data_IF_185583059570
#
_entry.id   IF_185583059570
#
_cell.length_a   1.000
_cell.length_b   1.000
_cell.length_c   1.000
_cell.angle_alpha   90.00
_cell.angle_beta   90.00
_cell.angle_gamma   90.00
#
_symmetry.space_group_name_H-M   'P 1'
#
loop_
_entity.id
_entity.type
_entity.pdbx_description
1 polymer ?
#
# COMPACT_ATOMS: atom_id res chain seq x y z
N UNK A 1 43.69 -66.52 -26.69
CA UNK A 1 42.83 -67.98 -27.16
C UNK A 1 41.91 -67.26 -26.45
N UNK A 2 40.76 -67.73 -27.67
CA UNK A 2 39.23 -68.10 -27.21
C UNK A 2 38.46 -66.97 -26.76
N UNK A 3 37.62 -66.20 -27.99
CA UNK A 3 36.61 -65.52 -27.81
C UNK A 3 35.64 -66.38 -27.01
N UNK A 4 34.57 -65.79 -26.13
CA UNK A 4 33.00 -65.55 -26.40
C UNK A 4 32.64 -64.74 -26.31
N UNK A 5 31.45 -64.06 -27.49
CA UNK A 5 30.78 -63.09 -27.61
C UNK A 5 29.19 -63.53 -27.29
N UNK A 6 28.75 -62.54 -26.23
CA UNK A 6 27.44 -62.97 -25.94
C UNK A 6 26.63 -61.03 -26.44
N UNK A 7 25.79 -62.00 -26.90
CA UNK A 7 25.36 -60.62 -28.21
C UNK A 7 24.06 -59.61 -27.29
N UNK A 8 23.66 -58.67 -27.67
CA UNK A 8 23.01 -57.75 -26.91
C UNK A 8 21.20 -58.15 -28.10
N UNK A 9 20.38 -58.47 -27.10
CA UNK A 9 18.51 -58.48 -27.65
C UNK A 9 18.35 -56.69 -27.61
N UNK A 10 18.06 -56.23 -28.60
CA UNK A 10 17.53 -55.24 -28.56
C UNK A 10 15.83 -55.04 -28.09
N UNK A 11 15.27 -54.69 -27.24
CA UNK A 11 14.01 -54.53 -27.38
C UNK A 11 13.09 -52.83 -28.28
N UNK A 12 12.26 -53.53 -28.67
CA UNK A 12 11.61 -52.09 -29.42
C UNK A 12 11.37 -50.94 -29.06
N UNK A 13 11.58 -49.81 -29.52
CA UNK A 13 11.22 -48.55 -28.89
C UNK A 13 9.97 -48.22 -30.02
N UNK A 14 8.92 -48.35 -28.72
CA UNK A 14 7.86 -47.73 -29.26
C UNK A 14 7.40 -46.03 -29.56
N UNK A 15 7.60 -45.77 -30.52
CA UNK A 15 6.94 -44.56 -31.05
C UNK A 15 5.58 -43.77 -30.38
N UNK A 16 5.65 -42.39 -30.40
CA UNK A 16 4.74 -41.68 -29.73
C UNK A 16 3.62 -41.66 -31.06
N UNK A 17 3.18 -42.55 -32.12
CA UNK A 17 2.39 -42.23 -32.74
C UNK A 17 1.61 -43.60 -32.63
N UNK A 18 1.45 -44.70 -32.01
CA UNK A 18 1.27 -45.56 -31.55
C UNK A 18 -0.41 -45.65 -30.87
N UNK A 19 -0.48 -44.59 -30.02
CA UNK A 19 -1.93 -44.15 -29.06
C UNK A 19 -2.68 -43.71 -29.10
N UNK A 20 -3.02 -43.76 -30.98
CA UNK A 20 -4.50 -42.85 -31.12
C UNK A 20 -4.83 -43.36 -32.14
N UNK A 21 -5.14 -44.74 -32.09
CA UNK A 21 -5.99 -45.75 -32.94
C UNK A 21 -6.40 -47.09 -31.97
N UNK A 22 -7.37 -46.78 -31.15
CA UNK A 22 -8.23 -48.00 -30.74
C UNK A 22 -9.25 -47.47 -29.30
N UNK A 23 -10.10 -47.02 -30.02
CA UNK A 23 -11.39 -46.57 -29.56
C UNK A 23 -12.59 -46.31 -30.56
N UNK A 24 -13.51 -47.08 -30.60
CA UNK A 24 -14.38 -46.71 -31.53
C UNK A 24 -14.81 -48.46 -31.32
N UNK A 25 -16.05 -48.75 -30.60
CA UNK A 25 -16.94 -49.99 -30.58
C UNK A 25 -17.34 -50.06 -28.61
N UNK A 26 -18.29 -50.05 -28.54
CA UNK A 26 -19.01 -50.66 -27.87
C UNK A 26 -19.68 -49.30 -26.86
N UNK A 27 -21.00 -49.11 -26.81
CA UNK A 27 -21.98 -48.58 -26.53
C UNK A 27 -22.85 -49.46 -25.41
N UNK A 28 -22.59 -49.23 -23.89
CA UNK A 28 -22.97 -49.90 -23.08
C UNK A 28 -23.24 -49.05 -21.87
N UNK A 29 -24.87 -48.65 -21.29
CA UNK A 29 -25.07 -47.27 -20.40
C UNK A 29 -24.53 -47.96 -19.26
N UNK A 30 -23.86 -47.15 -18.28
CA UNK A 30 -23.02 -47.34 -16.81
C UNK A 30 -23.62 -45.81 -16.65
N UNK A 31 -24.39 -46.09 -15.65
CA UNK A 31 -25.06 -44.73 -15.01
C UNK A 31 -24.33 -44.57 -14.30
N UNK A 32 -22.84 -43.37 -14.04
CA UNK A 32 -21.77 -43.08 -13.22
C UNK A 32 -22.38 -42.46 -11.95
N UNK A 33 -22.25 -42.64 -10.84
CA UNK A 33 -22.70 -41.66 -9.80
C UNK A 33 -22.63 -40.14 -9.82
N UNK A 34 -23.51 -39.74 -10.05
CA UNK A 34 -23.03 -37.89 -9.85
C UNK A 34 -22.00 -38.10 -8.43
N UNK A 35 -20.97 -37.09 -7.86
CA UNK A 35 -20.52 -37.02 -7.32
C UNK A 35 -18.85 -36.98 -7.03
N UNK A 36 -17.85 -37.05 -8.50
CA UNK A 36 -16.90 -37.07 -8.42
C UNK A 36 -16.13 -35.73 -9.33
N UNK A 37 -16.69 -34.44 -9.07
CA UNK A 37 -15.96 -33.35 -9.25
C UNK A 37 -14.20 -33.68 -9.56
N UNK A 38 -13.80 -33.59 -10.78
CA UNK A 38 -12.22 -34.52 -11.07
C UNK A 38 -11.69 -32.81 -9.69
N UNK A 39 -11.04 -33.86 -8.92
CA UNK A 39 -10.25 -32.70 -7.94
C UNK A 39 -8.83 -32.30 -8.91
N UNK A 40 -9.05 -31.13 -8.88
CA UNK A 40 -7.74 -30.01 -9.60
C UNK A 40 -6.55 -31.20 -8.92
N UNK A 41 -5.71 -31.75 -9.28
CA UNK A 41 -4.37 -32.77 -9.46
C UNK A 41 -3.66 -31.02 -8.62
N UNK A 42 -3.76 -31.01 -7.29
CA UNK A 42 -2.64 -29.83 -6.55
C UNK A 42 -0.98 -30.22 -6.97
N UNK A 43 -0.40 -29.14 -8.34
CA UNK A 43 0.66 -29.89 -8.57
C UNK A 43 1.51 -29.52 -6.73
N UNK A 44 2.21 -30.39 -6.83
CA UNK A 44 3.00 -30.67 -5.44
C UNK A 44 4.07 -29.53 -5.60
N UNK A 45 3.80 -28.44 -5.59
CA UNK A 45 4.33 -27.22 -5.36
C UNK A 45 5.84 -27.07 -3.54
N UNK A 46 6.55 -26.71 -3.54
CA UNK A 46 8.03 -27.03 -2.74
C UNK A 46 7.11 -26.10 -1.73
N UNK A 47 7.48 -26.48 -0.53
CA UNK A 47 7.49 -25.73 0.48
C UNK A 47 8.32 -24.55 0.50
N UNK A 48 7.44 -23.32 1.30
CA UNK A 48 8.14 -21.83 1.25
C UNK A 48 7.70 -21.20 1.91
N UNK A 49 8.23 -20.09 3.15
CA UNK A 49 7.34 -19.48 4.03
C UNK A 49 6.52 -20.76 4.85
N UNK A 50 5.17 -19.91 5.15
CA UNK A 50 4.41 -20.73 6.09
C UNK A 50 3.19 -21.82 4.87
N UNK A 51 3.49 -21.90 3.47
CA UNK A 51 2.91 -22.71 2.65
C UNK A 51 3.72 -24.05 2.80
N UNK A 52 3.09 -25.36 2.89
CA UNK A 52 1.26 -24.97 3.11
C UNK A 52 1.47 -25.57 4.29
N UNK A 53 1.91 -25.11 5.26
CA UNK A 53 1.38 -25.84 6.14
C UNK A 53 -0.05 -24.50 7.38
N UNK A 54 0.43 -23.38 6.80
CA UNK A 54 -0.49 -22.44 6.93
C UNK A 54 -1.94 -22.39 6.36
N UNK A 55 -1.92 -23.31 5.23
CA UNK A 55 -3.19 -23.18 4.56
C UNK A 55 -3.69 -24.86 4.57
N UNK A 56 -4.11 -25.47 5.20
CA UNK A 56 -4.24 -26.82 5.20
C UNK A 56 -5.41 -26.80 5.89
N UNK A 57 -5.99 -26.08 6.42
CA UNK A 57 -7.09 -25.96 6.86
C UNK A 57 -8.57 -25.11 6.64
N UNK A 58 -9.50 -24.98 7.48
CA UNK A 58 -10.65 -24.04 6.92
C UNK A 58 -10.67 -22.83 6.78
N UNK A 59 -9.72 -22.48 7.30
CA UNK A 59 -8.88 -20.97 7.34
C UNK A 59 -7.49 -20.59 7.10
N UNK A 60 -6.98 -19.21 7.02
CA UNK A 60 -5.83 -18.84 6.64
C UNK A 60 -5.73 -17.47 7.81
N UNK A 61 -4.24 -17.35 8.58
CA UNK A 61 -4.38 -16.03 9.35
C UNK A 61 -3.20 -15.36 8.64
N UNK A 62 -3.56 -13.98 9.32
CA UNK A 62 -2.99 -12.53 8.59
C UNK A 62 -2.70 -11.92 10.18
N UNK A 63 -0.75 -11.98 9.50
CA UNK A 63 -0.33 -10.72 10.97
C UNK A 63 -0.94 -9.14 10.31
N UNK A 64 -1.21 -8.50 10.88
CA UNK A 64 -1.48 -6.98 11.30
C UNK A 64 -0.99 -6.00 12.15
N UNK A 65 -0.12 -5.19 11.73
CA UNK A 65 0.63 -4.32 12.92
C UNK A 65 0.82 -3.15 12.25
N UNK A 66 -0.11 -2.32 12.67
CA UNK A 66 -0.08 -1.00 12.63
C UNK A 66 0.32 0.20 14.50
N UNK A 67 0.43 1.20 14.03
CA UNK A 67 0.99 1.97 15.27
C UNK A 67 -0.44 1.94 16.07
N UNK A 68 -0.91 1.88 17.71
CA UNK A 68 -1.76 1.54 18.17
C UNK A 68 -1.36 2.80 19.24
N UNK A 69 -0.75 3.26 19.14
CA UNK A 69 0.29 3.77 20.40
C UNK A 69 1.14 4.93 19.51
N UNK A 70 1.66 6.45 20.12
CA UNK A 70 2.49 7.35 19.63
C UNK A 70 2.21 8.04 18.80
N UNK A 71 2.64 8.69 17.56
CA UNK A 71 2.65 9.88 17.07
C UNK A 71 1.39 9.41 15.86
N UNK A 72 1.70 8.54 15.67
CA UNK A 72 0.53 7.68 14.16
C UNK A 72 -0.45 6.51 14.85
N UNK A 73 -0.95 6.80 16.23
CA UNK A 73 -1.95 5.95 16.66
C UNK A 73 -3.64 6.40 15.88
N UNK A 74 -3.43 7.46 15.59
CA UNK A 74 -4.72 7.84 15.33
C UNK A 74 -4.82 7.17 13.60
N UNK A 75 -3.62 7.41 12.52
CA UNK A 75 -3.84 6.98 11.25
C UNK A 75 -3.39 5.29 11.44
N UNK A 76 -2.95 4.59 12.07
CA UNK A 76 -2.72 3.58 12.56
C UNK A 76 -3.77 2.85 12.85
N UNK A 77 -4.93 3.39 13.22
CA UNK A 77 -6.48 2.77 14.28
C UNK A 77 -7.29 3.17 12.82
N UNK A 78 -7.33 4.28 12.15
CA UNK A 78 -8.26 4.20 10.75
C UNK A 78 -7.89 3.00 9.68
N UNK A 79 -6.30 3.14 9.44
CA UNK A 79 -6.22 1.60 8.71
C UNK A 79 -6.22 0.36 9.34
N UNK A 80 -6.32 0.15 10.65
CA UNK A 80 -7.02 -0.88 10.94
C UNK A 80 -8.49 -1.25 10.95
N UNK A 81 -8.92 -0.28 10.83
CA UNK A 81 -10.83 -0.78 10.94
C UNK A 81 -10.81 -0.79 9.30
N UNK A 82 -10.28 -0.26 8.36
CA UNK A 82 -9.80 -0.55 6.79
C UNK A 82 -9.85 -2.15 6.34
N UNK A 83 -9.01 -2.62 7.69
CA UNK A 83 -8.22 -4.53 7.39
C UNK A 83 -9.56 -4.75 8.23
N UNK A 84 -10.36 -4.61 9.39
CA UNK A 84 -11.26 -5.10 9.81
C UNK A 84 -12.52 -5.23 9.06
N UNK A 85 -12.82 -3.77 8.45
CA UNK A 85 -13.66 -4.12 7.57
C UNK A 85 -13.75 -4.98 5.96
N UNK A 86 -12.69 -4.95 5.60
CA UNK A 86 -12.11 -5.90 4.49
C UNK A 86 -12.72 -6.89 4.47
N UNK A 87 -11.71 -7.52 6.37
CA UNK A 87 -11.64 -9.18 6.17
C UNK A 87 -13.07 -9.90 6.30
N UNK A 88 -13.82 -8.46 7.17
CA UNK A 88 -15.55 -8.91 7.21
C UNK A 88 -16.10 -9.08 5.92
N UNK A 89 -16.18 -8.04 5.16
CA UNK A 89 -16.21 -8.35 3.92
C UNK A 89 -16.40 -9.29 3.01
N UNK A 90 -14.96 -9.56 3.20
CA UNK A 90 -14.47 -11.07 2.48
C UNK A 90 -14.97 -12.41 2.94
N UNK A 91 -15.05 -12.28 4.32
CA UNK A 91 -15.39 -13.61 5.30
C UNK A 91 -17.24 -13.82 4.64
N UNK A 92 -17.74 -12.61 4.25
CA UNK A 92 -19.18 -12.77 4.11
C UNK A 92 -19.87 -12.46 2.55
N UNK A 93 -18.65 -12.28 2.27
CA UNK A 93 -18.90 -12.40 0.58
C UNK A 93 -19.80 -11.39 -0.21
N UNK A 94 -19.24 -9.98 0.61
CA UNK A 94 -19.76 -8.79 0.30
C UNK A 94 -19.70 -8.02 -1.17
N UNK A 95 -20.72 -7.20 -1.78
CA UNK A 95 -20.81 -7.04 -3.14
C UNK A 95 -19.76 -6.41 -3.45
N UNK A 96 -19.25 -5.64 -2.70
CA UNK A 96 -18.05 -4.53 -2.24
C UNK A 96 -16.61 -5.50 -3.15
N UNK A 97 -16.53 -6.42 -2.39
CA UNK A 97 -15.14 -7.04 -2.79
C UNK A 97 -15.57 -8.11 -4.30
N UNK A 98 -16.96 -8.51 -4.52
CA UNK A 98 -17.30 -8.99 -5.61
C UNK A 98 -16.76 -8.41 -6.58
N UNK A 99 -17.06 -6.69 -6.68
CA UNK A 99 -16.74 -5.76 -7.79
C UNK A 99 -15.24 -5.66 -8.16
N UNK A 100 -14.47 -5.73 -7.18
CA UNK A 100 -12.96 -5.78 -7.24
C UNK A 100 -12.15 -7.17 -7.36
N UNK A 101 -12.83 -8.66 -6.71
CA UNK A 101 -12.13 -9.52 -7.38
C UNK A 101 -13.49 -10.23 -6.97
N UNK A 102 -13.79 -10.71 -8.49
CA UNK A 102 -15.52 -11.54 -8.86
C UNK A 102 -15.11 -13.09 -8.35
N UNK A 103 -14.11 -13.92 -8.25
CA UNK A 103 -13.78 -15.00 -8.07
C UNK A 103 -14.31 -15.14 -6.45
N UNK A 104 -13.66 -14.11 -5.45
CA UNK A 104 -13.81 -14.23 -4.60
C UNK A 104 -15.31 -14.72 -4.27
N UNK A 105 -15.91 -15.41 -3.46
CA UNK A 105 -17.14 -15.49 -3.16
C UNK A 105 -17.31 -15.92 -1.41
N UNK A 106 -16.86 -16.78 -0.27
CA UNK A 106 -17.12 -16.08 1.10
C UNK A 106 -15.65 -16.64 1.46
N UNK A 107 -14.73 -16.03 2.22
CA UNK A 107 -13.15 -16.12 2.43
C UNK A 107 -12.63 -16.13 1.08
N UNK A 108 -11.17 -16.58 0.83
CA UNK A 108 -10.44 -16.46 -0.52
C UNK A 108 -9.79 -18.26 -0.62
N UNK A 109 -10.38 -18.68 -1.69
CA UNK A 109 -10.55 -19.73 -2.34
C UNK A 109 -11.38 -20.90 -1.22
N UNK A 110 -12.53 -20.23 -0.45
CA UNK A 110 -13.05 -20.70 0.20
C UNK A 110 -12.53 -20.91 1.61
N UNK A 111 -11.59 -20.18 2.14
CA UNK A 111 -11.12 -19.91 3.04
C UNK A 111 -11.36 -18.90 4.10
N UNK A 112 -11.42 -18.77 5.61
CA UNK A 112 -11.86 -18.06 6.37
C UNK A 112 -10.82 -17.31 6.43
N UNK A 113 -10.68 -15.49 6.42
CA UNK A 113 -9.92 -14.79 6.55
C UNK A 113 -9.58 -14.62 8.11
N UNK A 114 -8.65 -15.35 9.20
CA UNK A 114 -8.43 -14.92 10.74
C UNK A 114 -6.93 -14.43 10.77
N UNK A 115 -7.27 -13.19 12.07
CA UNK A 115 -6.00 -12.24 11.84
C UNK A 115 -5.47 -12.02 13.62
N UNK A 116 -4.25 -11.91 13.43
CA UNK A 116 -3.84 -11.01 15.30
C UNK A 116 -3.58 -9.81 14.73
N UNK A 117 -3.51 -9.08 15.82
CA UNK A 117 -3.33 -7.29 15.16
C UNK A 117 -2.31 -7.47 16.50
N UNK A 118 -0.95 -6.21 15.94
CA UNK A 118 0.01 -6.01 17.16
C UNK A 118 0.48 -4.49 17.07
N UNK A 119 0.51 -3.87 17.89
CA UNK A 119 1.21 -2.41 17.94
C UNK A 119 2.66 -2.30 18.01
N UNK A 120 2.66 -1.70 16.51
CA UNK A 120 4.53 -1.55 16.21
C UNK A 120 4.62 -0.10 17.03
N UNK A 121 3.91 0.64 17.83
CA UNK A 121 3.97 2.04 18.11
C UNK A 121 5.11 3.13 16.98
N UNK A 122 4.86 2.54 15.46
CA UNK A 122 6.00 3.33 14.77
C UNK A 122 7.31 2.72 15.00
N UNK A 123 7.77 2.02 15.94
CA UNK A 123 9.09 0.94 15.84
C UNK A 123 9.84 -0.26 15.63
N UNK A 124 10.52 0.00 14.38
CA UNK A 124 10.85 -1.53 13.47
C UNK A 124 11.07 -2.81 14.00
N UNK A 125 11.37 -2.70 15.13
CA UNK A 125 12.06 -3.70 16.24
C UNK A 125 10.72 -4.32 16.98
N UNK A 126 9.83 -3.67 17.27
CA UNK A 126 8.40 -4.09 18.10
C UNK A 126 7.53 -4.85 16.81
N UNK A 127 7.07 -3.95 15.51
CA UNK A 127 6.64 -4.44 14.26
C UNK A 127 7.19 -6.08 13.89
N UNK A 128 8.87 -6.19 13.95
CA UNK A 128 9.40 -7.08 13.35
C UNK A 128 9.14 -8.44 14.18
N UNK A 129 9.21 -8.13 15.52
CA UNK A 129 9.26 -9.17 16.79
C UNK A 129 7.79 -9.64 16.63
N UNK A 130 6.63 -9.19 16.53
CA UNK A 130 5.38 -9.54 16.50
C UNK A 130 5.28 -10.01 15.11
N UNK A 131 5.35 -9.80 13.73
CA UNK A 131 4.96 -10.50 12.77
C UNK A 131 5.88 -11.70 12.75
N UNK A 132 7.16 -11.83 12.96
CA UNK A 132 7.89 -12.95 13.40
C UNK A 132 6.94 -14.10 14.38
N UNK A 133 6.26 -13.81 15.39
CA UNK A 133 5.44 -14.59 16.44
C UNK A 133 4.43 -14.77 15.75
N UNK A 134 3.74 -14.07 14.68
CA UNK A 134 2.69 -14.53 13.66
C UNK A 134 2.76 -15.58 12.58
N UNK A 135 4.45 -15.19 12.73
CA UNK A 135 4.66 -16.31 11.44
C UNK A 135 4.99 -17.83 12.07
N UNK A 136 5.84 -17.48 13.05
CA UNK A 136 6.22 -19.22 13.69
C UNK A 136 5.09 -19.70 13.94
N UNK A 137 4.34 -18.68 14.85
CA UNK A 137 3.38 -19.38 15.78
C UNK A 137 1.94 -19.88 15.16
N UNK A 138 1.49 -18.93 14.47
CA UNK A 138 0.02 -18.70 13.99
C UNK A 138 -0.02 -19.16 12.36
N UNK A 139 1.04 -19.60 11.76
CA UNK A 139 1.79 -19.81 10.28
C UNK A 139 1.36 -18.87 9.19
N UNK A 140 0.88 -17.48 9.82
CA UNK A 140 0.65 -16.43 8.73
C UNK A 140 1.19 -16.50 7.41
N UNK A 141 0.33 -16.07 6.50
CA UNK A 141 0.27 -16.04 5.23
C UNK A 141 0.87 -14.97 4.46
N UNK A 142 0.09 -13.96 5.28
CA UNK A 142 0.01 -12.43 4.58
C UNK A 142 0.77 -11.53 5.72
N UNK A 143 1.55 -10.71 6.08
CA UNK A 143 1.98 -10.05 6.60
C UNK A 143 1.57 -8.40 6.42
N UNK A 144 0.81 -7.33 6.92
CA UNK A 144 0.16 -6.14 6.35
C UNK A 144 0.11 -4.59 7.75
N UNK A 145 -0.11 -3.98 7.18
CA UNK A 145 0.11 -2.57 8.09
C UNK A 145 1.60 -1.47 7.82
N UNK A 146 2.00 -1.01 8.67
CA UNK A 146 3.38 -0.53 9.12
C UNK A 146 2.72 1.20 9.21
N UNK A 147 1.93 2.13 8.67
CA UNK A 147 2.30 3.23 8.76
C UNK A 147 3.15 4.03 9.05
N UNK A 148 4.31 3.31 9.04
CA UNK A 148 5.93 4.06 9.07
C UNK A 148 6.92 3.40 8.04
N UNK A 149 7.46 4.21 7.66
CA UNK A 149 8.29 3.76 6.44
C UNK A 149 9.31 2.98 7.04
N UNK A 150 9.78 3.19 7.49
CA UNK A 150 10.96 2.34 8.47
C UNK A 150 10.67 1.36 9.08
N UNK A 151 9.35 0.85 9.41
CA UNK A 151 8.42 -0.34 9.91
C UNK A 151 8.84 -0.96 8.14
N UNK A 152 8.14 -1.04 7.22
CA UNK A 152 7.94 -0.84 6.32
C UNK A 152 9.41 -1.41 5.93
N UNK A 153 10.53 -0.86 5.42
CA UNK A 153 11.76 -1.17 5.51
C UNK A 153 11.85 -2.54 6.15
N UNK A 154 11.98 -2.64 7.12
CA UNK A 154 12.12 -3.69 8.33
C UNK A 154 11.30 -4.66 8.16
N UNK A 155 9.80 -4.66 7.77
CA UNK A 155 9.00 -6.07 7.54
C UNK A 155 9.13 -6.55 5.93
N UNK A 156 9.96 -5.44 4.76
CA UNK A 156 10.09 -6.22 3.70
C UNK A 156 11.38 -7.19 3.84
N UNK A 157 12.73 -6.99 4.80
CA UNK A 157 13.64 -7.85 4.85
C UNK A 157 12.95 -8.97 5.56
N UNK A 158 11.88 -8.96 6.21
CA UNK A 158 11.61 -10.36 6.98
C UNK A 158 10.44 -11.36 6.10
N UNK A 159 10.21 -10.29 5.65
CA UNK A 159 9.35 -11.13 4.29
C UNK A 159 9.95 -11.76 3.54
N UNK A 160 10.97 -10.83 2.80
CA UNK A 160 12.22 -12.25 2.14
C UNK A 160 13.06 -12.87 2.52
N UNK A 161 13.31 -12.79 4.42
CA UNK A 161 13.90 -13.61 5.13
C UNK A 161 13.15 -14.84 5.13
N UNK A 162 11.91 -14.88 5.81
CA UNK A 162 10.72 -15.20 5.60
C UNK A 162 9.84 -16.32 4.65
N UNK A 163 9.77 -16.15 3.12
CA UNK A 163 9.32 -15.70 1.89
C UNK A 163 7.55 -15.69 2.77
N UNK A 164 7.34 -14.91 3.17
CA UNK A 164 5.72 -14.60 3.59
C UNK A 164 5.67 -13.21 2.42
N UNK A 165 4.27 -13.27 2.21
CA UNK A 165 4.19 -11.76 1.35
C UNK A 165 3.89 -10.65 2.50
N UNK A 166 4.28 -9.38 2.18
CA UNK A 166 4.16 -8.14 2.75
C UNK A 166 3.60 -7.51 1.73
N UNK A 167 3.03 -6.64 2.54
CA UNK A 167 1.99 -5.49 1.62
C UNK A 167 2.17 -4.36 2.58
N UNK A 168 2.77 -3.25 2.44
CA UNK A 168 3.00 -2.26 2.60
C UNK A 168 1.74 -1.07 2.58
N UNK A 169 0.74 -0.99 3.64
CA UNK A 169 -0.78 -0.45 3.12
C UNK A 169 0.02 0.88 3.58
N UNK A 170 0.64 1.29 4.67
CA UNK A 170 1.16 3.38 4.70
C UNK A 170 2.51 3.01 4.36
N UNK A 171 3.34 3.54 3.44
CA UNK A 171 4.58 4.01 3.66
C UNK A 171 4.98 4.96 1.92
N UNK A 172 5.30 5.66 3.05
CA UNK A 172 5.23 7.12 1.83
C UNK A 172 7.41 7.17 1.36
N UNK A 173 7.88 6.94 1.96
CA UNK A 173 9.38 6.73 1.37
C UNK A 173 9.55 6.12 0.09
N UNK A 174 10.64 6.42 -0.50
CA UNK A 174 10.78 6.11 -1.92
C UNK A 174 11.55 4.77 -2.26
N UNK A 175 12.12 4.50 -0.56
CA UNK A 175 12.99 3.38 -0.47
C UNK A 175 12.37 2.38 -0.07
N UNK A 176 11.51 1.96 -0.22
CA UNK A 176 10.33 0.80 0.31
C UNK A 176 10.20 0.24 -1.31
N UNK A 177 9.59 0.57 -2.20
CA UNK A 177 9.59 0.13 -2.87
C UNK A 177 11.10 0.46 -4.06
N UNK A 178 12.33 0.91 -3.88
CA UNK A 178 12.99 1.55 -4.69
C UNK A 178 14.05 0.24 -3.60
N UNK A 179 15.57 0.91 -3.24
CA UNK A 179 16.44 0.43 -3.18
C UNK A 179 16.34 -0.62 -1.96
N UNK A 180 15.57 -0.50 -1.25
CA UNK A 180 14.68 -1.51 -0.24
C UNK A 180 13.90 -2.40 -0.53
N UNK A 181 13.33 -2.76 -1.81
CA UNK A 181 12.50 -3.40 -2.75
C UNK A 181 12.75 -4.91 -2.41
N UNK A 182 11.94 -5.79 -2.26
CA UNK A 182 12.31 -7.36 -2.33
C UNK A 182 11.46 -7.69 -2.85
N UNK A 183 11.05 -9.29 -2.97
CA UNK A 183 10.71 -10.36 -4.09
C UNK A 183 9.00 -10.81 -3.34
N UNK A 184 8.62 -10.18 -1.81
CA UNK A 184 7.85 -11.19 -1.00
C UNK A 184 7.24 -9.25 -0.38
N UNK A 185 7.74 -8.15 -1.44
CA UNK A 185 7.35 -7.24 -0.45
C UNK A 185 6.51 -6.25 -1.65
N UNK A 186 5.51 -5.77 -1.05
CA UNK A 186 4.21 -4.99 -2.13
C UNK A 186 4.18 -3.55 -1.50
N UNK A 187 3.61 -2.35 -2.67
CA UNK A 187 3.41 -1.33 -2.12
C UNK A 187 2.55 -0.81 -2.64
N UNK A 188 0.86 -0.29 -2.10
CA UNK A 188 -0.30 0.39 -2.24
C UNK A 188 -0.17 1.56 -2.75
N UNK A 189 0.28 2.12 -1.52
CA UNK A 189 0.19 3.76 -1.25
C UNK A 189 1.24 4.23 -2.36
N UNK A 190 0.90 6.27 -2.32
CA UNK A 190 1.92 6.90 -3.49
C UNK A 190 2.59 7.35 -2.22
N UNK A 191 3.51 7.75 -2.67
CA UNK A 191 4.89 8.06 -2.32
C UNK A 191 5.69 9.55 -2.63
N UNK A 192 6.86 9.17 -2.14
CA UNK A 192 7.71 11.11 -1.66
C UNK A 192 7.69 11.14 -3.33
N UNK A 193 8.48 10.61 -4.43
CA UNK A 193 8.25 11.44 -5.41
C UNK A 193 6.85 11.35 -6.45
N UNK A 194 6.02 11.00 -6.44
CA UNK A 194 4.70 10.40 -7.23
C UNK A 194 4.07 11.99 -6.31
N UNK A 195 4.05 11.91 -5.36
CA UNK A 195 3.73 13.10 -4.53
C UNK A 195 4.12 14.60 -4.77
N UNK A 196 5.46 14.19 -5.03
CA UNK A 196 5.74 15.85 -5.39
C UNK A 196 5.78 15.91 -7.08
N UNK A 197 5.77 15.13 -8.01
CA UNK A 197 5.18 15.54 -9.35
C UNK A 197 3.59 15.39 -9.44
N UNK A 198 3.23 14.60 -8.24
CA UNK A 198 1.67 15.64 -8.90
C UNK A 198 1.05 16.91 -7.87
N UNK A 199 2.02 17.11 -6.53
CA UNK A 199 1.25 18.77 -5.84
C UNK A 199 2.37 19.56 -6.66
N UNK A 200 3.80 19.20 -6.95
CA UNK A 200 4.79 20.36 -7.81
C UNK A 200 4.31 21.16 -8.96
N UNK A 201 3.29 20.86 -10.07
CA UNK A 201 2.75 21.68 -10.93
C UNK A 201 1.79 22.93 -10.05
N UNK A 202 1.37 22.17 -9.36
CA UNK A 202 -0.21 23.07 -8.65
C UNK A 202 0.64 24.22 -7.71
N UNK A 203 2.11 23.93 -7.14
CA UNK A 203 2.78 25.15 -6.09
C UNK A 203 2.95 25.97 -7.29
N UNK A 204 3.65 25.62 -8.36
CA UNK A 204 4.22 26.56 -8.80
C UNK A 204 3.51 27.23 -10.13
N UNK A 205 2.21 26.66 -10.42
CA UNK A 205 1.13 27.70 -10.67
C UNK A 205 0.68 28.56 -9.96
N UNK A 206 0.44 28.01 -8.41
CA UNK A 206 -0.35 28.93 -7.74
C UNK A 206 0.52 29.87 -6.92
N UNK A 207 1.91 29.52 -6.63
CA UNK A 207 3.08 30.60 -5.69
C UNK A 207 3.61 31.14 -6.94
N UNK A 208 3.66 30.88 -8.20
CA UNK A 208 4.80 31.33 -9.31
C UNK A 208 5.90 30.39 -9.12
N UNK A 209 6.98 30.63 -10.28
CA UNK A 209 8.72 30.72 -10.40
C UNK A 209 9.35 31.28 -9.32
N UNK A 210 10.79 31.00 -9.00
CA UNK A 210 11.87 31.19 -8.48
C UNK A 210 11.36 31.44 -7.18
N UNK A 211 10.63 30.79 -6.42
CA UNK A 211 10.13 30.63 -4.85
C UNK A 211 11.37 30.57 -3.89
N UNK A 212 11.50 30.55 -2.40
CA UNK A 212 12.43 30.22 -1.46
C UNK A 212 11.33 29.21 -0.80
N UNK A 213 11.89 27.79 -0.52
CA UNK A 213 11.27 27.03 -0.14
C UNK A 213 11.87 27.03 1.32
N UNK A 214 10.92 26.95 2.06
CA UNK A 214 11.80 26.39 3.94
C UNK A 214 11.24 24.59 3.91
N UNK A 215 12.00 23.71 4.65
CA UNK A 215 11.24 22.49 5.07
C UNK A 215 11.46 21.99 6.28
N UNK A 216 10.30 20.96 6.84
CA UNK A 216 10.45 20.63 8.43
C UNK A 216 10.13 19.25 8.19
N UNK A 217 11.45 18.63 8.14
CA UNK A 217 11.58 17.35 7.61
C UNK A 217 11.39 15.85 8.79
N UNK A 218 10.37 15.34 9.15
CA UNK A 218 11.09 14.59 10.07
C UNK A 218 12.16 13.43 10.02
N UNK A 219 12.77 13.29 11.11
CA UNK A 219 14.44 12.45 10.65
C UNK A 219 14.34 10.66 10.66
N UNK A 220 13.58 10.37 8.91
CA UNK A 220 13.78 9.11 9.04
C UNK A 220 13.41 8.80 7.45
N UNK A 221 13.29 7.96 6.62
CA UNK A 221 13.41 7.53 5.41
C UNK A 221 12.10 8.21 4.71
N UNK A 222 10.90 8.16 5.27
CA UNK A 222 10.19 9.52 4.48
C UNK A 222 10.47 10.42 4.88
N UNK A 223 10.88 11.19 5.58
CA UNK A 223 10.79 12.41 5.53
C UNK A 223 12.31 12.84 4.38
N UNK A 224 13.34 12.28 4.71
CA UNK A 224 14.14 12.62 3.68
C UNK A 224 14.07 12.29 2.08
N UNK A 225 12.98 11.31 2.03
CA UNK A 225 13.10 10.84 0.87
C UNK A 225 11.98 11.96 0.05
N UNK A 226 10.73 12.19 0.66
CA UNK A 226 9.45 12.82 0.32
C UNK A 226 10.61 14.60 0.00
N UNK A 227 11.05 14.92 1.45
CA UNK A 227 11.69 16.44 1.48
C UNK A 227 12.55 16.74 -0.08
N UNK A 228 13.08 15.60 -0.30
CA UNK A 228 14.39 15.77 -1.71
C UNK A 228 13.85 15.53 -2.68
N UNK A 229 12.56 14.99 -2.64
CA UNK A 229 11.67 14.46 -4.05
C UNK A 229 11.07 15.91 -4.03
N UNK A 230 10.65 16.74 -3.38
CA UNK A 230 9.83 18.11 -3.69
C UNK A 230 11.20 18.78 -3.82
N UNK A 231 12.44 18.70 -3.05
CA UNK A 231 13.16 20.03 -3.67
C UNK A 231 13.67 19.99 -5.16
N UNK A 232 13.83 18.36 -5.39
CA UNK A 232 14.41 18.29 -6.88
C UNK A 232 13.08 18.75 -7.84
N UNK A 233 11.75 18.30 -7.41
CA UNK A 233 10.71 18.97 -8.84
C UNK A 233 10.45 20.20 -8.43
N UNK A 234 10.71 20.85 -7.23
CA UNK A 234 10.73 22.45 -7.49
C UNK A 234 11.76 23.17 -7.85
N UNK A 235 13.07 22.43 -7.95
CA UNK A 235 14.11 23.36 -8.41
C UNK A 235 13.88 23.23 -9.72
N UNK A 236 13.02 22.03 -10.73
CA UNK A 236 12.63 22.71 -11.72
C UNK A 236 12.23 23.77 -12.61
N UNK A 237 11.43 24.42 -11.31
CA UNK A 237 10.95 25.85 -11.57
C UNK A 237 11.69 26.83 -11.18
N UNK A 238 13.24 26.51 -10.66
CA UNK A 238 14.08 27.66 -10.16
C UNK A 238 13.63 27.73 -9.06
N UNK A 239 12.86 27.03 -8.28
CA UNK A 239 12.77 27.19 -6.61
C UNK A 239 14.21 26.79 -5.51
N UNK A 240 14.64 27.47 -4.62
CA UNK A 240 15.47 27.46 -4.24
C UNK A 240 15.26 27.29 -2.38
N UNK A 241 16.16 25.85 -1.80
CA UNK A 241 15.77 25.97 -0.58
C UNK A 241 16.59 26.44 0.74
N UNK A 242 16.20 27.52 1.16
CA UNK A 242 16.86 28.33 2.17
C UNK A 242 16.63 28.06 3.92
N UNK A 243 16.32 26.90 3.75
CA UNK A 243 16.36 25.60 5.15
C UNK A 243 15.78 24.65 5.17
N UNK A 244 16.72 23.22 5.76
CA UNK A 244 15.61 22.15 5.59
C UNK A 244 16.05 21.86 7.62
N UNK A 245 14.93 21.90 8.29
CA UNK A 245 15.15 21.41 9.72
C UNK A 245 14.65 20.14 9.98
N UNK A 246 15.25 19.68 10.34
CA UNK A 246 15.34 17.65 10.42
C UNK A 246 15.07 17.83 11.50
N UNK A 247 13.90 17.19 12.32
CA UNK A 247 13.62 16.98 13.46
C UNK A 247 13.51 15.64 14.10
N UNK A 248 13.28 15.18 15.17
CA UNK A 248 12.89 13.81 15.59
C UNK A 248 11.86 13.25 15.23
N UNK A 249 11.47 12.17 14.48
CA UNK A 249 9.92 11.49 14.81
C UNK A 249 9.59 11.52 16.10
N UNK A 250 8.25 12.02 16.68
CA UNK A 250 7.70 12.38 17.87
C UNK A 250 8.15 13.46 18.88
N UNK A 251 8.70 14.30 18.05
CA UNK A 251 9.59 15.66 18.82
C UNK A 251 8.28 16.11 19.57
N UNK A 252 8.92 16.59 20.93
CA UNK A 252 7.30 17.52 21.84
C UNK A 252 7.70 18.75 21.14
N UNK A 253 8.29 19.53 20.92
CA UNK A 253 8.49 20.70 20.70
C UNK A 253 9.16 21.12 19.03
N UNK A 254 8.81 21.88 18.23
CA UNK A 254 9.38 22.32 17.58
C UNK A 254 9.65 23.77 17.33
N UNK A 255 9.61 24.50 18.69
CA UNK A 255 9.54 25.72 18.76
C UNK A 255 11.70 26.14 18.18
N UNK A 256 12.68 25.75 18.29
CA UNK A 256 13.64 25.39 17.77
C UNK A 256 13.72 25.47 15.94
N UNK A 257 13.30 24.73 15.37
CA UNK A 257 13.42 24.60 14.34
C UNK A 257 12.41 25.51 13.27
N UNK A 258 11.45 26.09 14.10
CA UNK A 258 10.66 26.96 13.75
C UNK A 258 10.64 28.01 13.69
N UNK A 259 12.05 28.48 14.83
CA UNK A 259 12.50 30.00 14.70
C UNK A 259 13.77 30.15 13.33
N UNK A 260 14.41 29.20 13.16
CA UNK A 260 15.37 28.95 12.27
C UNK A 260 14.40 29.22 10.70
N UNK A 261 13.09 28.25 10.95
CA UNK A 261 12.29 28.77 9.43
C UNK A 261 11.99 30.31 9.14
N UNK A 262 11.63 30.92 10.37
CA UNK A 262 10.97 32.28 10.79
C UNK A 262 11.80 33.56 10.05
N UNK A 263 12.98 33.01 10.23
CA UNK A 263 14.52 33.39 9.64
C UNK A 263 14.81 33.21 8.56
N UNK A 264 14.41 32.35 8.10
CA UNK A 264 15.27 31.85 6.73
C UNK A 264 15.02 32.52 5.82
N UNK A 265 13.52 33.72 5.28
CA UNK A 265 13.03 34.25 4.45
C UNK A 265 12.74 33.38 3.22
N UNK A 266 11.84 31.89 3.32
CA UNK A 266 11.89 31.50 2.62
C UNK A 266 10.15 32.52 2.20
N UNK A 267 9.21 31.85 0.99
CA UNK A 267 8.15 32.50 0.30
C UNK A 267 7.19 31.35 1.19
N UNK A 268 7.65 29.87 1.02
CA UNK A 268 6.75 28.64 1.47
C UNK A 268 7.50 27.93 2.05
N UNK A 269 6.58 27.41 3.57
CA UNK A 269 7.42 26.58 4.06
C UNK A 269 5.91 24.95 3.70
N UNK A 270 6.86 23.80 3.69
CA UNK A 270 7.01 22.55 3.18
C UNK A 270 6.94 21.90 4.44
N UNK A 271 6.17 21.84 5.44
CA UNK A 271 5.88 20.87 6.53
C UNK A 271 5.51 19.26 5.57
N UNK A 272 6.34 19.05 5.91
CA UNK A 272 6.51 17.06 5.54
C UNK A 272 6.26 16.25 6.83
N UNK A 273 6.32 16.91 8.18
CA UNK A 273 5.81 16.10 9.65
C UNK A 273 4.56 15.08 8.50
N UNK A 274 4.07 14.22 9.81
CA UNK A 274 2.87 13.43 9.57
C UNK A 274 2.44 12.89 10.54
N UNK A 275 0.84 12.50 10.59
CA UNK A 275 0.58 12.13 11.95
C UNK A 275 0.37 13.46 13.21
N UNK A 276 0.46 12.92 14.34
CA UNK A 276 0.73 14.27 15.73
C UNK A 276 1.73 15.12 15.58
N UNK A 277 2.96 14.48 14.53
CA UNK A 277 3.97 15.64 14.54
C UNK A 277 3.68 16.52 13.55
N UNK A 278 2.66 16.47 12.37
CA UNK A 278 2.39 17.60 11.01
C UNK A 278 1.23 18.56 12.28
N UNK A 279 0.79 17.69 13.25
CA UNK A 279 -0.46 18.45 14.23
C UNK A 279 0.48 19.70 15.06
N UNK A 280 1.23 18.97 15.77
CA UNK A 280 1.94 20.05 16.83
C UNK A 280 2.74 21.21 15.94
N UNK A 281 3.87 20.50 14.93
CA UNK A 281 4.31 21.56 14.55
C UNK A 281 3.78 22.26 13.75
N UNK A 282 2.37 22.27 12.99
CA UNK A 282 1.57 23.36 12.01
C UNK A 282 1.53 24.36 13.27
N UNK A 283 1.05 24.07 14.28
CA UNK A 283 0.10 24.37 15.17
C UNK A 283 1.02 25.87 15.93
N UNK A 284 2.09 24.97 16.42
CA UNK A 284 3.19 25.56 16.58
C UNK A 284 4.27 26.54 15.69
N UNK A 285 4.01 26.42 14.32
CA UNK A 285 4.25 27.57 13.34
C UNK A 285 3.45 28.77 13.02
N UNK A 286 2.09 28.33 13.16
CA UNK A 286 1.30 29.64 13.19
C UNK A 286 1.35 30.29 14.79
N UNK A 287 1.62 29.94 16.15
CA UNK A 287 1.86 30.59 17.08
C UNK A 287 3.43 31.39 17.20
N UNK A 288 4.29 31.21 16.05
CA UNK A 288 5.68 31.90 15.82
C UNK A 288 5.27 33.05 14.26
N UNK A 289 3.84 32.72 14.25
CA UNK A 289 3.50 33.87 13.10
C UNK A 289 4.44 33.64 11.65
N UNK A 290 4.23 32.65 11.58
CA UNK A 290 5.01 31.78 10.27
C UNK A 290 4.33 32.09 9.56
N UNK A 291 2.48 31.61 9.10
CA UNK A 291 1.67 31.92 7.73
C UNK A 291 2.01 33.83 7.71
N UNK A 292 1.62 34.67 8.79
CA UNK A 292 1.91 36.26 8.43
C UNK A 292 2.94 35.73 7.47
N UNK A 293 3.73 35.05 7.16
CA UNK A 293 5.09 36.00 6.05
C UNK A 293 5.07 34.53 4.99
N UNK A 294 4.67 33.31 5.43
CA UNK A 294 4.77 32.04 4.66
C UNK A 294 3.68 32.00 3.94
N UNK A 295 3.70 31.01 2.97
CA UNK A 295 2.61 30.43 2.25
C UNK A 295 2.86 28.10 3.70
N UNK A 296 1.44 27.76 3.34
CA UNK A 296 2.12 26.62 3.66
C UNK A 296 1.47 25.44 2.54
N UNK A 297 2.46 24.62 2.79
CA UNK A 297 1.85 23.41 1.48
C UNK A 297 2.25 22.50 2.61
N UNK A 298 1.57 20.76 1.97
CA UNK A 298 1.68 19.68 2.55
C UNK A 298 1.66 18.83 1.37
N UNK A 299 2.66 18.42 1.31
CA UNK A 299 3.24 17.62 0.16
C UNK A 299 2.86 15.61 0.16
N UNK A 300 2.29 15.65 1.55
CA UNK A 300 1.95 14.08 1.55
C UNK A 300 1.47 14.49 3.12
N UNK A 301 0.03 14.48 3.14
CA UNK A 301 -0.94 14.44 4.21
C UNK A 301 -1.77 13.35 4.20
N UNK A 302 -2.46 13.21 5.52
CA UNK A 302 -3.91 12.50 6.01
C UNK A 302 -4.43 14.02 6.50
N UNK A 303 -5.66 13.63 6.10
CA UNK A 303 -7.15 14.14 6.06
C UNK A 303 -7.00 14.48 7.68
N UNK A 304 -6.73 13.76 8.46
CA UNK A 304 -6.83 14.27 9.84
C UNK A 304 -6.18 15.74 10.18
N UNK A 305 -5.29 15.85 9.79
CA UNK A 305 -4.79 16.81 10.17
C UNK A 305 -5.54 18.46 10.59
N UNK A 306 -6.63 18.31 9.13
CA UNK A 306 -7.40 19.53 9.30
C UNK A 306 -8.16 19.30 10.17
N UNK A 307 -8.32 18.27 11.08
CA UNK A 307 -9.56 17.75 11.97
C UNK A 307 -9.14 18.90 13.56
N UNK A 308 -7.36 18.33 13.63
CA UNK A 308 -6.82 18.52 14.61
C UNK A 308 -6.25 20.02 14.66
N UNK A 309 -6.15 20.44 13.62
CA UNK A 309 -5.39 21.96 13.26
C UNK A 309 -6.30 22.67 13.30
N UNK A 310 -7.92 22.21 12.56
CA UNK A 310 -9.06 23.18 12.45
C UNK A 310 -9.01 24.06 10.72
N UNK A 311 -10.17 24.31 10.18
CA UNK A 311 -10.48 24.38 8.74
C UNK A 311 -9.92 26.19 9.30
N UNK A 312 -9.41 26.86 10.06
CA UNK A 312 -9.52 28.16 9.57
C UNK A 312 -7.41 28.08 9.32
N UNK A 313 -6.94 27.24 9.54
CA UNK A 313 -5.64 27.26 10.08
C UNK A 313 -5.24 26.58 8.39
N UNK A 314 -6.40 25.29 7.66
CA UNK A 314 -6.15 24.64 6.67
C UNK A 314 -6.82 25.48 5.15
N UNK A 315 -7.35 26.57 5.75
CA UNK A 315 -8.22 26.94 4.84
C UNK A 315 -6.85 27.86 3.40
N UNK A 316 -7.02 27.21 2.53
CA UNK A 316 -5.99 27.36 1.37
C UNK A 316 -5.40 26.64 1.05
N UNK A 317 -4.84 26.11 1.97
CA UNK A 317 -3.27 24.93 1.72
C UNK A 317 -3.69 23.67 1.18
N UNK A 318 -2.81 23.70 0.12
CA UNK A 318 -2.52 22.87 -0.61
C UNK A 318 -2.10 21.15 -0.28
N UNK A 319 -2.71 20.28 -0.67
CA UNK A 319 -2.04 18.92 -0.03
C UNK A 319 -1.94 17.83 -0.94
N UNK A 320 -0.98 16.84 -0.72
CA UNK A 320 -1.33 15.50 -1.85
C UNK A 320 -1.75 14.59 -0.83
N UNK A 321 -2.88 13.61 -1.67
CA UNK A 321 -3.64 12.68 -0.35
C UNK A 321 -4.08 11.51 -1.42
N UNK A 322 -3.43 10.22 -0.77
CA UNK A 322 -4.33 8.96 -1.47
C UNK A 322 -5.45 8.56 -1.59
N UNK A 323 -6.73 9.35 -1.20
CA UNK A 323 -8.15 9.38 -1.06
C UNK A 323 -8.48 10.37 -0.09
N UNK A 324 -9.52 10.89 -0.67
CA UNK A 324 -10.71 11.61 0.01
C UNK A 324 -12.16 11.09 -0.23
N UNK A 325 -12.89 11.09 1.24
CA UNK A 325 -14.22 10.16 0.63
C UNK A 325 -14.92 11.48 0.11
N UNK A 326 -15.05 12.42 -0.61
CA UNK A 326 -15.76 13.02 -1.45
C UNK A 326 -15.60 12.55 -2.76
N UNK A 327 -14.57 11.82 -3.17
CA UNK A 327 -14.55 10.77 -4.37
C UNK A 327 -15.80 9.52 -4.42
N UNK A 328 -16.59 9.36 -3.14
CA UNK A 328 -17.57 9.00 -3.58
C UNK A 328 -19.00 9.31 -4.94
N UNK A 329 -18.61 10.92 -5.11
CA UNK A 329 -19.23 11.34 -5.88
C UNK A 329 -18.88 11.31 -7.25
N UNK A 330 -17.77 10.65 -7.76
CA UNK A 330 -17.20 10.62 -8.75
C UNK A 330 -16.96 8.70 -8.80
N UNK A 331 -16.82 8.12 -7.85
CA UNK A 331 -16.55 6.66 -8.17
C UNK A 331 -17.28 6.51 -7.60
N UNK A 332 -17.82 4.93 -7.72
CA UNK A 332 -19.46 4.33 -7.27
C UNK A 332 -18.63 3.44 -6.26
N UNK A 333 -17.27 2.69 -6.64
CA UNK A 333 -16.64 2.00 -5.56
C UNK A 333 -16.45 2.49 -4.34
N UNK A 334 -15.60 4.31 -4.85
CA UNK A 334 -15.63 5.05 -3.59
C UNK A 334 -16.82 5.32 -2.31
N UNK A 335 -18.05 5.16 -2.97
CA UNK A 335 -19.54 5.65 -2.75
C UNK A 335 -19.55 4.38 -1.57
N UNK A 336 -19.64 3.13 -2.48
CA UNK A 336 -19.71 1.82 -1.84
C UNK A 336 -18.91 1.50 0.13
N UNK A 337 -17.88 2.01 -0.48
CA UNK A 337 -17.01 1.69 0.76
C UNK A 337 -16.94 3.04 1.83
N UNK A 338 -17.36 4.06 1.60
CA UNK A 338 -17.42 5.26 2.51
C UNK A 338 -18.95 5.32 2.90
N UNK A 339 -19.98 4.94 2.38
CA UNK A 339 -21.21 4.47 3.25
C UNK A 339 -21.02 3.00 4.02
N UNK A 340 -20.51 1.90 3.10
CA UNK A 340 -20.22 0.90 4.54
C UNK A 340 -19.34 1.17 5.87
N UNK A 341 -18.19 1.96 5.98
CA UNK A 341 -17.32 2.30 6.63
C UNK A 341 -18.01 3.33 7.58
N UNK A 342 -18.73 4.05 7.21
CA UNK A 342 -19.44 5.47 8.16
C UNK A 342 -20.62 4.64 8.72
N UNK A 343 -21.59 3.99 7.57
CA UNK A 343 -22.24 3.03 8.72
C UNK A 343 -22.12 2.26 9.80
N UNK A 344 -20.34 1.83 9.70
CA UNK A 344 -20.15 0.83 10.50
C UNK A 344 -19.17 1.57 12.05
N UNK A 345 -18.70 2.87 11.60
CA UNK A 345 -17.75 2.97 12.60
C UNK A 345 -18.02 4.62 12.63
N UNK A 346 -19.04 5.24 12.43
CA UNK A 346 -19.51 7.20 12.30
C UNK A 346 -19.04 7.86 12.01
N UNK A 347 -17.78 7.80 10.77
CA UNK A 347 -17.29 8.66 10.54
C UNK A 347 -17.00 8.28 9.32
N UNK A 348 -15.99 9.40 8.07
CA UNK A 348 -15.96 9.49 6.92
C UNK A 348 -14.68 8.96 7.00
N UNK A 349 -14.34 7.94 6.35
CA UNK A 349 -12.82 6.69 5.97
C UNK A 349 -11.94 8.42 5.83
N UNK A 350 -10.27 7.91 6.12
CA UNK A 350 -9.43 8.61 5.43
C UNK A 350 -8.66 7.57 4.63
N UNK A 351 -7.59 7.80 3.86
CA UNK A 351 -6.87 7.37 3.08
C UNK A 351 -6.45 5.78 3.82
N UNK A 352 -5.91 6.20 4.88
CA UNK A 352 -5.27 4.61 5.73
C UNK A 352 -6.01 3.25 5.52
N UNK A 353 -7.71 3.73 6.09
CA UNK A 353 -9.03 3.28 5.96
C UNK A 353 -9.28 2.57 4.38
N UNK A 354 -8.97 3.17 3.47
CA UNK A 354 -9.22 2.73 2.29
C UNK A 354 -8.27 2.20 1.76
N UNK A 355 -6.66 2.52 1.94
CA UNK A 355 -5.75 1.56 1.45
C UNK A 355 -5.95 0.50 1.97
N UNK A 356 -5.94 0.24 3.45
CA UNK A 356 -6.39 -1.00 3.95
C UNK A 356 -7.21 -1.94 3.41
N UNK A 357 -8.41 -1.32 3.27
CA UNK A 357 -9.35 -2.40 2.31
C UNK A 357 -9.44 -2.56 1.20
N UNK A 358 -8.71 -2.08 0.47
CA UNK A 358 -8.39 -2.28 -1.01
C UNK A 358 -7.23 -3.12 -1.14
N UNK A 359 -6.49 -3.14 0.10
CA UNK A 359 -4.99 -4.32 0.27
C UNK A 359 -5.52 -5.41 -0.05
N UNK A 360 -6.44 -5.73 0.67
CA UNK A 360 -7.16 -6.92 0.66
C UNK A 360 -7.66 -7.64 -0.45
N UNK A 361 -8.70 -6.34 -0.85
CA UNK A 361 -9.35 -6.90 -1.51
C UNK A 361 -8.40 -7.35 -2.99
N UNK A 362 -7.45 -6.34 -3.81
CA UNK A 362 -6.44 -6.80 -4.53
C UNK A 362 -5.61 -8.15 -3.81
N UNK A 363 -5.44 -8.06 -2.71
CA UNK A 363 -4.94 -9.64 -2.68
C UNK A 363 -5.43 -10.57 -2.42
N UNK A 364 -6.92 -10.66 -2.41
CA UNK A 364 -7.86 -11.33 -2.76
C UNK A 364 -7.98 -11.80 -4.24
N UNK A 365 -8.00 -10.88 -4.88
CA UNK A 365 -8.19 -11.33 -6.19
C UNK A 365 -6.62 -11.38 -6.89
N UNK A 366 -6.01 -11.11 -6.48
CA UNK A 366 -4.38 -11.78 -6.74
C UNK A 366 -4.60 -13.38 -6.22
N UNK A 367 -4.82 -14.15 -5.38
CA UNK A 367 -4.66 -14.96 -4.42
C UNK A 367 -6.27 -15.71 -5.72
N UNK A 368 -6.88 -15.26 -6.11
CA UNK A 368 -8.07 -16.31 -6.35
C UNK A 368 -7.96 -16.27 -7.90
N UNK A 369 -7.58 -15.11 -8.54
CA UNK A 369 -6.35 -15.69 -9.92
C UNK A 369 -5.12 -16.50 -9.93
N UNK A 370 -4.41 -16.50 -8.52
CA UNK A 370 -3.57 -17.42 -9.07
C UNK A 370 -3.47 -19.30 -8.70
N UNK A 371 -4.93 -19.34 -7.92
CA UNK A 371 -5.62 -20.52 -7.64
C UNK A 371 -5.02 -21.39 -6.37
N UNK A 372 -4.44 -19.98 -5.59
CA UNK A 372 -3.31 -20.87 -4.79
C UNK A 372 -2.33 -19.88 -3.63
N UNK A 373 -2.41 -20.33 -1.98
CA UNK A 373 -1.69 -19.39 -1.81
C UNK A 373 -0.42 -19.39 -1.88
N UNK A 374 0.41 -20.25 -2.63
CA UNK A 374 1.50 -20.57 -3.03
C UNK A 374 2.38 -19.40 -3.01
N UNK A 375 3.34 -18.48 -2.36
CA UNK A 375 3.62 -17.28 -2.48
C UNK A 375 3.93 -16.49 -3.88
N UNK A 376 4.77 -17.39 -4.62
CA UNK A 376 5.78 -17.12 -5.90
C UNK A 376 4.21 -17.02 -7.02
N UNK A 377 3.43 -17.74 -7.32
CA UNK A 377 2.19 -17.66 -7.58
C UNK A 377 1.54 -16.67 -7.33
N UNK A 378 1.04 -16.27 -6.38
CA UNK A 378 0.27 -15.09 -5.77
C UNK A 378 1.14 -13.60 -6.19
N UNK A 379 2.43 -13.47 -6.24
CA UNK A 379 3.65 -12.61 -6.18
C UNK A 379 3.20 -12.67 -7.92
N UNK A 380 3.61 -14.08 -8.95
CA UNK A 380 3.68 -13.54 -10.57
C UNK A 380 1.77 -12.80 -10.78
N UNK A 381 0.94 -13.74 -10.07
CA UNK A 381 -0.54 -12.85 -10.38
C UNK A 381 -0.53 -11.39 -9.91
N UNK A 382 0.57 -10.78 -8.93
CA UNK A 382 -0.04 -8.87 -9.02
C UNK A 382 1.23 -8.89 -10.33
N UNK A 383 2.16 -9.44 -10.19
CA UNK A 383 3.15 -8.94 -11.32
C UNK A 383 2.42 -8.83 -12.79
N UNK A 384 1.72 -10.07 -13.14
CA UNK A 384 0.48 -10.18 -14.34
C UNK A 384 -0.02 -8.05 -14.95
N UNK A 385 0.61 -7.33 -14.23
CA UNK A 385 -0.36 -5.84 -14.39
C UNK A 385 -1.72 -5.90 -14.31
N UNK A 386 -2.80 -6.58 -13.75
CA UNK A 386 -3.99 -6.58 -14.39
C UNK A 386 -4.85 -5.36 -14.19
N UNK A 387 -5.36 -4.39 -14.57
CA UNK A 387 -5.98 -3.15 -14.42
C UNK A 387 -7.12 -3.13 -13.85
N UNK A 388 -7.31 -3.15 -12.45
CA UNK A 388 -8.44 -3.30 -11.39
C UNK A 388 -9.20 -2.26 -10.85
N UNK A 389 -10.25 -1.68 -11.19
CA UNK A 389 -11.19 -0.79 -10.61
C UNK A 389 -10.92 -0.66 -9.32
N UNK A 390 -10.22 0.20 -8.79
CA UNK A 390 -10.36 0.94 -7.33
C UNK A 390 -11.03 2.21 -6.88
N UNK A 391 -11.43 2.40 -5.43
CA UNK A 391 -12.04 3.83 -5.43
C UNK A 391 -11.55 4.78 -5.56
N UNK A 392 -10.53 5.38 -6.49
CA UNK A 392 -10.00 6.59 -7.19
C UNK A 392 -9.64 6.36 -8.63
N UNK A 393 -10.16 5.36 -9.25
CA UNK A 393 -9.70 5.35 -10.60
C UNK A 393 -9.09 3.57 -10.52
N UNK A 394 -9.06 4.04 -11.77
CA UNK A 394 -7.98 2.28 -12.26
C UNK A 394 -6.81 2.12 -11.88
N UNK A 395 -5.97 1.06 -11.38
CA UNK A 395 -4.72 0.45 -10.83
C UNK A 395 -4.61 -0.81 -11.28
N UNK A 396 -2.77 -0.77 -11.10
CA UNK A 396 -2.24 -1.85 -10.88
C UNK A 396 -0.82 -1.94 -10.72
N UNK A 397 -0.49 -3.09 -10.14
CA UNK A 397 0.90 -3.34 -9.82
C UNK A 397 2.07 -3.78 -11.10
N UNK A 398 2.90 -2.59 -10.83
CA UNK A 398 4.11 -2.93 -11.79
C UNK A 398 4.98 -4.03 -11.00
N UNK A 399 5.58 -4.54 -11.80
CA UNK A 399 5.75 -6.35 -12.00
C UNK A 399 7.54 -5.80 -11.68
N UNK A 400 8.37 -4.69 -12.19
CA UNK A 400 9.44 -4.04 -12.10
C UNK A 400 10.25 -4.13 -10.20
N UNK A 401 9.23 -3.16 -9.75
CA UNK A 401 9.44 -2.59 -8.23
C UNK A 401 8.32 -3.19 -7.26
N UNK A 402 7.42 -3.86 -7.93
CA UNK A 402 5.72 -3.86 -6.91
C UNK A 402 5.25 -2.91 -6.95
N UNK A 403 5.44 -1.95 -6.92
CA UNK A 403 4.38 -0.46 -6.61
C UNK A 403 3.34 -0.36 -6.98
N UNK A 404 2.23 -0.39 -7.02
CA UNK A 404 0.66 0.05 -7.32
C UNK A 404 0.94 1.78 -8.44
N UNK A 405 0.73 1.51 -9.19
CA UNK A 405 0.81 2.51 -10.16
C UNK A 405 -0.71 2.96 -9.72
N UNK A 406 -1.28 4.15 -9.65
CA UNK A 406 -2.63 4.49 -8.95
C UNK A 406 -2.39 6.29 -8.65
N UNK A 407 -3.47 7.09 -9.21
CA UNK A 407 -3.51 8.35 -9.39
C UNK A 407 -3.44 8.92 -7.84
N UNK A 408 -2.87 10.26 -7.70
CA UNK A 408 -2.62 11.30 -6.77
C UNK A 408 -3.69 11.76 -6.47
N UNK A 409 -4.31 12.80 -5.74
CA UNK A 409 -5.24 13.68 -5.55
C UNK A 409 -4.99 14.39 -4.57
N UNK A 410 -5.26 15.95 -5.29
CA UNK A 410 -4.63 16.96 -4.93
C UNK A 410 -5.75 17.99 -4.00
N UNK A 411 -5.39 18.24 -3.09
CA UNK A 411 -6.64 18.66 -2.43
C UNK A 411 -6.19 20.18 -1.94
N UNK A 412 -7.32 20.88 -1.55
CA UNK A 412 -7.12 22.85 -1.01
C UNK A 412 -7.88 22.59 0.26
N UNK A 413 -7.35 22.67 1.40
CA UNK A 413 -8.66 23.07 2.82
C UNK A 413 -9.51 24.45 2.34
N UNK A 414 -10.60 24.48 2.73
CA UNK A 414 -11.43 24.21 3.15
C UNK A 414 -11.58 25.82 3.82
N UNK A 415 -11.94 26.80 4.25
CA UNK A 415 -12.85 27.58 5.19
C UNK A 415 -13.41 27.27 5.61
N UNK A 416 -13.52 27.36 7.20
CA UNK A 416 -15.32 26.79 7.61
C UNK A 416 -16.41 26.78 7.22
N UNK A 417 -16.75 28.36 6.64
CA UNK A 417 -17.92 28.92 6.09
C UNK A 417 -18.17 28.01 4.84
N UNK A 418 -17.13 27.20 3.73
CA UNK A 418 -17.49 26.80 2.96
C UNK A 418 -17.46 24.96 2.73
N UNK A 419 -17.58 24.50 4.30
CA UNK A 419 -17.79 23.57 4.67
C UNK A 419 -18.95 23.04 4.38
N UNK A 420 -19.82 22.09 4.15
CA UNK A 420 -20.76 21.53 3.90
C UNK A 420 -21.21 20.66 5.40
N UNK A 421 -20.24 20.17 5.77
CA UNK A 421 -20.26 19.37 7.12
C UNK A 421 -19.22 19.35 7.79
N UNK A 422 -19.16 19.16 8.86
CA UNK A 422 -18.39 18.91 10.32
C UNK A 422 -16.75 17.77 9.18
N UNK A 423 -16.74 17.15 8.58
CA UNK A 423 -15.39 16.47 8.10
C UNK A 423 -15.54 16.67 6.11
N UNK A 424 -16.10 17.67 6.12
CA UNK A 424 -16.31 18.67 4.34
C UNK A 424 -14.65 19.65 4.81
N UNK A 425 -13.23 19.17 5.40
CA UNK A 425 -12.29 19.94 4.98
C UNK A 425 -11.73 20.59 3.88
N UNK A 426 -11.59 19.50 2.65
CA UNK A 426 -11.13 19.26 1.53
C UNK A 426 -11.85 19.81 0.62
N UNK A 427 -11.65 20.42 -0.58
CA UNK A 427 -11.88 20.35 -2.11
C UNK A 427 -10.99 19.45 -2.81
N UNK A 428 -10.97 18.53 -3.63
CA UNK A 428 -10.41 18.23 -4.64
C UNK A 428 -10.10 19.13 -5.61
N UNK A 429 -8.84 19.03 -6.15
CA UNK A 429 -8.19 20.44 -6.96
C UNK A 429 -8.08 19.40 -7.63
N UNK A 430 -7.65 18.40 -8.11
CA UNK A 430 -7.06 17.98 -9.19
C UNK A 430 -6.41 16.28 -8.88
N UNK A 431 -7.12 15.32 -9.78
CA UNK A 431 -6.54 13.83 -10.02
C UNK A 431 -5.67 14.05 -11.25
N UNK A 432 -4.47 13.31 -10.54
CA UNK A 432 -3.07 13.15 -11.25
C UNK A 432 -3.05 11.37 -11.78
N UNK A 433 -3.12 10.76 -12.94
CA UNK A 433 -3.28 9.63 -12.94
C UNK A 433 -2.12 9.15 -12.72
N UNK A 434 -1.81 8.01 -11.77
CA UNK A 434 -0.70 7.45 -11.37
C UNK A 434 0.28 6.85 -12.76
N UNK A 435 0.01 6.77 -14.07
CA UNK A 435 0.74 6.78 -15.25
C UNK A 435 1.74 7.56 -15.36
N UNK A 436 1.08 8.95 -15.20
CA UNK A 436 1.58 10.32 -15.57
C UNK A 436 3.21 10.47 -14.54
N UNK A 437 2.63 9.59 -13.44
CA UNK A 437 3.51 10.50 -11.83
C UNK A 437 4.65 9.29 -11.65
N UNK A 438 4.75 7.86 -12.58
CA UNK A 438 5.40 6.93 -11.99
C UNK A 438 6.93 7.37 -13.34
N UNK A 439 8.81 6.97 -12.33
CA UNK A 439 9.51 7.27 -12.60
C UNK A 439 9.49 6.14 -13.68
N UNK A 440 11.00 5.89 -14.14
CA UNK A 440 11.66 4.45 -14.41
C UNK A 440 11.49 3.56 -12.99
N UNK A 441 11.46 2.37 -13.55
CA UNK A 441 11.63 1.53 -12.37
C UNK A 441 12.38 1.34 -11.46
N UNK A 442 14.04 1.74 -12.18
CA UNK A 442 15.48 1.56 -11.63
C UNK A 442 15.99 2.87 -11.13
N UNK A 443 14.64 3.87 -11.28
CA UNK A 443 14.82 5.21 -10.65
C UNK A 443 15.73 5.23 -8.95
N UNK A 444 15.12 4.43 -8.34
CA UNK A 444 15.66 4.19 -6.63
C UNK A 444 16.49 3.11 -6.73
N UNK A 445 16.93 2.15 -7.93
CA UNK A 445 17.73 1.38 -7.43
C UNK A 445 16.80 0.04 -6.72
N UNK A 446 15.77 -0.35 -7.20
CA UNK A 446 14.92 -1.53 -6.95
C UNK A 446 16.09 -2.61 -7.44
N UNK A 447 16.14 -3.79 -6.33
CA UNK A 447 16.39 -5.12 -7.04
C UNK A 447 15.30 -6.02 -6.34
N UNK A 448 14.60 -6.53 -7.07
CA UNK A 448 13.43 -7.59 -6.15
C UNK A 448 14.69 -8.53 -5.83
N UNK A 449 15.74 -9.27 -6.18
CA UNK A 449 16.00 -10.56 -6.12
C UNK A 449 15.11 -11.32 -6.87
N UNK A 450 15.72 -12.88 -6.23
CA UNK A 450 14.70 -14.07 -6.50
C UNK A 450 14.01 -14.70 -6.17
N UNK A 451 13.38 -15.48 -5.72
CA UNK A 451 12.56 -16.55 -4.59
C UNK A 451 13.33 -17.49 -3.29
N UNK A 452 14.26 -17.23 -3.62
CA UNK A 452 15.74 -18.10 -2.52
C UNK A 452 15.64 -17.12 -1.70
#
# INVERSE_FOLDING_TARGET
MKNMMIGQQSGPVLSRRGLLQTAAGLAGGAILPAGMMPQAFAEDRPTIGTYPAGTTGSSVFIGITVPRTGTYALQGEDELKGYQLAIEHINSGHELIKKISPKTKTGVLGKELKYGVADSAAKPNEAVQAEQRFITENKAILMTGSTSSAVAVALNKLAQREKVLYVAGISGSNDTTGKDCVRYGFRQCFYGQTAAAAIGPILVKTFGKNKKAAYLTPDYTYGHTVTKSMQDYLATAGWTTTTDQVAPLGAPDYSSYLLNVANSGADVLLNVNWGHDAVLSTQQAKQFGIFDKMKLAIPYQTPFLAREVGGDLMSGVYAATDFWWTLEDKYPLAKTFVEAFDKKYGYKPEWGANNAYMEFALWAEAVENAGTFYPPDVIKSYEAGRKIQYTVGEVYFRKEDHQLVRPVIIVKGKAPKEMKNKEDYYDIVEIVPGEELMQKPDAFSCNLGDYT
#
